data_IF_940108174667
#
_entry.id   IF_940108174667
#
_cell.length_a   1.000
_cell.length_b   1.000
_cell.length_c   1.000
_cell.angle_alpha   90.00
_cell.angle_beta   90.00
_cell.angle_gamma   90.00
#
_symmetry.space_group_name_H-M   'P 1'
#
loop_
_entity.id
_entity.type
_entity.pdbx_description
1 polymer ?
#
# COMPACT_ATOMS: atom_id res chain seq x y z
N UNK A 1 4.30 23.47 2.88
CA UNK A 1 4.83 22.03 2.52
C UNK A 1 4.50 20.82 3.02
N UNK A 2 4.90 20.71 4.57
CA UNK A 2 4.56 19.03 5.03
C UNK A 2 3.18 18.35 4.98
N UNK A 3 2.32 19.12 4.95
CA UNK A 3 0.38 18.44 4.85
C UNK A 3 0.27 18.02 3.32
N UNK A 4 0.86 18.85 2.14
CA UNK A 4 0.81 18.22 1.14
C UNK A 4 1.51 17.08 0.82
N UNK A 5 2.92 16.70 1.44
CA UNK A 5 3.34 15.49 1.06
C UNK A 5 2.94 14.13 2.01
N UNK A 6 1.78 14.34 3.44
CA UNK A 6 1.81 13.53 3.88
C UNK A 6 -0.25 13.05 2.99
N UNK A 7 -0.32 14.80 2.33
CA UNK A 7 -1.92 14.48 1.71
C UNK A 7 -1.46 13.14 0.60
N UNK A 8 -0.45 13.65 -0.55
CA UNK A 8 -0.18 12.76 -1.76
C UNK A 8 0.51 11.16 -0.67
N UNK A 9 1.23 10.54 0.44
CA UNK A 9 1.73 9.54 0.48
C UNK A 9 0.69 8.97 1.22
N UNK A 10 -0.90 9.42 1.87
CA UNK A 10 -2.27 9.38 2.35
C UNK A 10 -2.87 8.27 0.91
N UNK A 11 -2.65 8.92 -0.33
CA UNK A 11 -4.01 8.58 -1.61
C UNK A 11 -2.81 8.08 -2.09
N UNK A 12 -1.68 7.07 -1.72
CA UNK A 12 -0.67 6.27 -2.65
C UNK A 12 -1.12 5.03 -2.73
N UNK A 13 -1.16 4.50 -1.78
CA UNK A 13 -1.94 3.34 -1.35
C UNK A 13 -3.11 3.01 -1.96
N UNK A 14 -3.90 3.56 -1.78
CA UNK A 14 -4.77 3.54 -2.70
C UNK A 14 -5.36 3.38 -3.98
N UNK A 15 -4.34 4.42 -4.60
CA UNK A 15 -4.23 4.34 -6.51
C UNK A 15 -3.14 3.08 -6.88
N UNK A 16 -2.73 1.99 -5.90
CA UNK A 16 -2.06 0.90 -5.70
C UNK A 16 -0.43 1.19 -5.96
N UNK A 17 0.18 2.41 -5.26
CA UNK A 17 1.41 2.45 -5.31
C UNK A 17 1.68 1.52 -3.75
N UNK A 18 3.17 1.14 -3.75
CA UNK A 18 3.60 0.45 -3.01
C UNK A 18 4.12 1.10 -1.09
N UNK A 19 3.64 0.80 -0.70
CA UNK A 19 3.85 1.92 0.53
C UNK A 19 5.50 1.22 0.90
N UNK A 20 6.59 0.42 0.50
CA UNK A 20 7.60 0.70 0.44
C UNK A 20 8.52 2.05 -0.51
N UNK A 21 7.74 2.06 -1.68
CA UNK A 21 7.70 3.26 -2.53
C UNK A 21 7.68 4.77 -1.54
N UNK A 22 6.47 4.75 -1.34
CA UNK A 22 5.96 5.96 -0.41
C UNK A 22 7.20 6.34 0.92
N UNK A 23 7.10 5.24 1.33
CA UNK A 23 8.44 5.34 2.61
C UNK A 23 9.70 5.79 1.93
N UNK A 24 10.27 5.41 0.99
CA UNK A 24 11.33 5.95 0.09
C UNK A 24 10.88 7.16 0.07
N UNK A 25 10.31 8.01 -0.74
CA UNK A 25 9.91 8.72 -1.67
C UNK A 25 9.60 9.75 -0.05
N UNK A 26 8.74 9.67 1.44
CA UNK A 26 9.10 10.39 2.16
C UNK A 26 10.21 10.23 2.77
N UNK A 27 11.83 9.51 2.55
CA UNK A 27 12.50 9.65 2.88
C UNK A 27 12.60 9.20 4.73
N UNK A 28 11.92 8.37 5.05
CA UNK A 28 11.87 7.40 6.26
C UNK A 28 12.95 6.61 6.49
N UNK A 29 13.44 6.64 7.59
CA UNK A 29 14.43 5.34 7.81
C UNK A 29 14.08 4.52 7.93
N UNK A 30 12.64 4.10 8.51
CA UNK A 30 12.50 2.99 8.69
C UNK A 30 10.71 2.56 7.79
N UNK A 31 10.57 1.70 7.09
CA UNK A 31 9.65 1.21 6.33
C UNK A 31 8.27 1.48 7.95
N UNK A 32 8.48 0.82 8.51
CA UNK A 32 7.65 0.93 9.99
C UNK A 32 6.96 2.33 10.40
N UNK A 33 7.50 3.38 10.06
CA UNK A 33 7.37 4.94 10.31
C UNK A 33 5.79 4.38 9.16
N UNK A 34 6.14 4.67 8.32
CA UNK A 34 5.26 4.59 6.84
C UNK A 34 4.12 4.02 7.11
N UNK A 35 4.23 3.01 7.55
CA UNK A 35 3.75 1.61 7.80
C UNK A 35 2.37 1.93 8.85
N UNK A 36 3.13 2.34 10.28
CA UNK A 36 2.29 2.50 11.28
C UNK A 36 1.25 3.48 10.67
N UNK A 37 1.77 4.72 9.54
CA UNK A 37 0.77 6.01 9.85
C UNK A 37 -0.37 5.47 8.77
N UNK A 38 0.39 4.40 7.92
CA UNK A 38 -0.68 4.53 6.25
C UNK A 38 -1.14 3.38 6.33
N UNK A 39 -1.23 2.12 7.09
CA UNK A 39 -1.45 1.03 7.16
C UNK A 39 -3.15 0.98 6.89
N UNK A 40 -3.93 1.71 7.65
CA UNK A 40 -5.16 2.14 7.75
C UNK A 40 -5.75 2.07 6.07
N UNK A 41 -5.25 2.73 5.74
CA UNK A 41 -5.57 3.10 3.98
C UNK A 41 -4.88 2.06 2.89
N UNK A 42 -4.53 0.91 3.32
CA UNK A 42 -4.26 -0.30 2.35
C UNK A 42 -5.43 -0.97 2.07
N UNK A 43 -5.39 -0.84 0.85
CA UNK A 43 -7.04 -1.75 0.54
C UNK A 43 -6.91 -3.55 0.83
N UNK A 44 -8.10 -3.58 2.00
CA UNK A 44 -7.68 -4.98 2.95
C UNK A 44 -7.56 -6.01 2.02
N UNK A 45 -5.96 -6.52 2.25
CA UNK A 45 -5.32 -7.22 0.96
C UNK A 45 -5.92 -9.07 0.63
N UNK A 46 -6.05 -8.53 1.98
CA UNK A 46 -6.23 -10.68 2.33
C UNK A 46 -7.30 -11.55 1.41
N UNK A 47 -8.69 -10.45 1.47
CA UNK A 47 -9.39 -11.16 0.88
C UNK A 47 -9.87 -11.03 -0.28
N UNK A 48 -9.08 -9.70 -0.79
CA UNK A 48 -8.60 -9.35 -2.33
C UNK A 48 -8.31 -10.38 -3.57
N UNK A 49 -6.52 -10.78 -2.38
CA UNK A 49 -5.63 -11.34 -3.03
C UNK A 49 -6.10 -12.87 -2.89
N UNK A 50 -6.87 -13.27 -1.88
CA UNK A 50 -7.39 -14.92 -1.59
C UNK A 50 -8.17 -14.72 -3.09
N UNK A 51 -9.00 -14.13 -3.62
CA UNK A 51 -9.77 -14.00 -4.62
C UNK A 51 -9.49 -14.54 -5.36
N UNK A 52 -7.81 -13.24 -6.25
CA UNK A 52 -6.78 -13.41 -6.77
C UNK A 52 -6.50 -14.62 -7.16
N UNK A 53 -5.75 -15.20 -6.44
CA UNK A 53 -5.36 -16.20 -6.21
C UNK A 53 -6.10 -17.27 -6.71
N UNK A 54 -6.97 -17.56 -6.00
CA UNK A 54 -7.75 -18.53 -6.45
C UNK A 54 -8.57 -18.25 -8.15
N UNK A 55 -8.85 -17.56 -8.03
CA UNK A 55 -8.95 -17.34 -9.87
C UNK A 55 -7.71 -17.54 -10.74
N UNK A 56 -6.68 -17.32 -10.14
CA UNK A 56 -5.46 -17.77 -11.76
C UNK A 56 -5.15 -19.41 -11.00
N UNK A 57 -5.59 -20.04 -10.26
CA UNK A 57 -5.30 -21.70 -9.79
C UNK A 57 -6.43 -22.18 -10.85
N UNK A 58 -7.39 -21.52 -10.75
CA UNK A 58 -8.89 -22.05 -12.24
C UNK A 58 -8.36 -22.16 -12.98
N UNK A 59 -7.91 -20.79 -13.98
CA UNK A 59 -7.57 -20.57 -14.90
C UNK A 59 -6.16 -21.86 -15.64
N UNK A 60 -5.49 -22.29 -14.62
CA UNK A 60 -4.29 -23.23 -14.21
C UNK A 60 -4.83 -24.39 -14.66
N UNK A 61 -5.99 -24.72 -14.25
CA UNK A 61 -6.40 -26.37 -14.38
C UNK A 61 -7.47 -26.80 -15.70
#
# INVERSE_FOLDING_TARGET
MYCFRHYSASNAPGKGIPITDVAEWMGHKSIEETYRTHRHLMPGSITKAAGILDAGLWEAA
#
